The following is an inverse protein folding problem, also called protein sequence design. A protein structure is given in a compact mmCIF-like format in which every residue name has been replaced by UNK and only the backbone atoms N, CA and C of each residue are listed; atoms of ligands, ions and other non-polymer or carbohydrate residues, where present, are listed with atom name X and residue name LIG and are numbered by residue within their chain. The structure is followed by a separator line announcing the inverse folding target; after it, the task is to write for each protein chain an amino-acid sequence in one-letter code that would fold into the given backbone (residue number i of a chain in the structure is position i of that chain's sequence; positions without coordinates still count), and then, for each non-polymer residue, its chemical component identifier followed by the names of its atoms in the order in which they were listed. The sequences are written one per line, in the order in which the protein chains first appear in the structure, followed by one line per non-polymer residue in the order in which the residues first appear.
data_IF_116055883813
#
_entry.id   IF_116055883813
#
_cell.length_a   1.000
_cell.length_b   1.000
_cell.length_c   1.000
_cell.angle_alpha   90.00
_cell.angle_beta   90.00
_cell.angle_gamma   90.00
#
_symmetry.space_group_name_H-M   'P 1'
#
loop_
_entity.id
_entity.type
_entity.pdbx_description
1 polymer ?
#
# COMPACT_ATOMS: atom_id res chain seq x y z
N UNK A 1 9.16 -19.63 1.50
CA UNK A 1 9.35 -19.58 2.51
C UNK A 1 8.39 -19.20 3.32
N UNK A 2 7.11 -18.24 2.68
CA UNK A 2 6.48 -18.06 3.85
C UNK A 2 5.14 -18.19 3.32
N UNK A 3 4.52 -19.49 2.15
CA UNK A 3 3.44 -20.17 1.66
C UNK A 3 2.87 -20.04 3.11
N UNK A 4 1.68 -19.94 2.60
CA UNK A 4 0.26 -19.97 3.93
C UNK A 4 0.21 -18.86 5.01
N UNK A 5 1.22 -17.96 4.98
CA UNK A 5 1.23 -17.04 5.90
C UNK A 5 0.54 -15.47 5.39
N UNK A 6 -0.78 -15.09 6.38
CA UNK A 6 -1.60 -14.19 5.46
C UNK A 6 -0.73 -12.72 6.72
N UNK A 7 -1.08 -11.80 5.92
CA UNK A 7 -0.18 -10.25 6.61
C UNK A 7 -1.29 -9.48 6.21
N UNK A 8 -1.57 -8.73 7.13
CA UNK A 8 -2.64 -7.90 7.31
C UNK A 8 -1.67 -6.47 7.32
N UNK A 9 -1.40 -5.71 6.37
CA UNK A 9 -1.06 -4.07 6.45
C UNK A 9 -1.69 -3.05 6.19
N UNK A 10 -1.67 -1.95 6.74
CA UNK A 10 -1.90 -0.59 6.85
C UNK A 10 -1.45 -0.25 5.93
N UNK A 11 -2.41 0.72 4.80
CA UNK A 11 -1.73 2.25 4.02
C UNK A 11 -0.92 2.59 4.63
N UNK A 12 0.10 3.10 4.06
CA UNK A 12 1.32 3.91 4.02
C UNK A 12 1.90 4.46 3.08
N UNK A 13 3.26 4.97 3.18
CA UNK A 13 3.76 5.53 2.06
C UNK A 13 5.93 5.48 2.23
N UNK A 14 6.31 4.59 1.80
CA UNK A 14 7.53 4.28 1.72
C UNK A 14 8.19 2.75 1.83
N UNK A 15 8.42 2.53 3.49
CA UNK A 15 9.23 1.31 4.03
C UNK A 15 8.37 0.45 4.23
N UNK A 16 6.88 0.57 4.24
CA UNK A 16 6.30 -0.16 5.10
C UNK A 16 5.42 -0.98 3.53
N UNK A 17 5.19 0.06 2.54
CA UNK A 17 4.79 -0.81 1.15
C UNK A 17 5.91 -2.02 0.98
N UNK A 18 6.62 -1.29 0.98
CA UNK A 18 8.13 -1.86 0.43
C UNK A 18 8.47 -3.29 0.92
N UNK A 19 8.31 -3.09 2.58
CA UNK A 19 8.37 -4.76 3.38
C UNK A 19 6.94 -5.59 3.08
N UNK A 20 6.33 -5.15 3.02
CA UNK A 20 4.62 -5.66 2.43
C UNK A 20 5.10 -6.52 1.00
N UNK A 21 5.29 -5.86 -0.13
CA UNK A 21 5.86 -6.38 -1.01
C UNK A 21 7.16 -7.34 -0.69
N UNK A 22 8.05 -7.31 -0.33
CA UNK A 22 8.75 -8.10 -0.13
C UNK A 22 9.02 -9.22 0.51
N UNK A 23 7.88 -9.53 1.33
CA UNK A 23 7.33 -10.62 2.24
C UNK A 23 6.20 -11.15 0.98
N UNK A 24 5.74 -10.58 -0.05
CA UNK A 24 4.66 -11.34 -0.62
C UNK A 24 5.45 -12.16 -1.95
N UNK A 25 6.81 -11.31 -2.12
CA UNK A 25 7.59 -12.25 -3.06
C UNK A 25 7.95 -13.50 -2.96
N UNK A 26 8.62 -13.40 -1.17
CA UNK A 26 8.93 -14.40 -0.57
C UNK A 26 7.55 -15.67 -0.22
N UNK A 27 6.10 -15.26 -1.05
CA UNK A 27 5.28 -16.43 -0.98
C UNK A 27 4.11 -15.80 0.01
N UNK A 28 4.19 -14.82 1.11
CA UNK A 28 3.15 -14.84 1.84
C UNK A 28 2.24 -13.77 0.82
N UNK A 29 0.61 -13.96 1.88
CA UNK A 29 -0.66 -13.33 0.94
C UNK A 29 -0.89 -11.95 1.94
N UNK A 30 -0.17 -10.69 1.08
CA UNK A 30 -0.16 -9.56 1.98
C UNK A 30 -1.89 -8.87 1.35
N UNK A 31 -2.56 -8.55 2.68
CA UNK A 31 -3.53 -8.01 2.09
C UNK A 31 -3.72 -6.39 2.81
N UNK A 32 -3.81 -5.22 1.95
CA UNK A 32 -3.44 -4.05 2.13
C UNK A 32 -5.18 -3.51 2.49
N UNK A 33 -5.26 -2.89 3.55
CA UNK A 33 -5.99 -1.94 4.20
C UNK A 33 -5.77 -0.24 3.87
N UNK A 34 -7.19 0.10 3.27
CA UNK A 34 -6.78 1.67 2.58
C UNK A 34 -8.01 2.06 3.73
N UNK A 35 -7.52 3.26 3.57
CA UNK A 35 -8.63 4.28 4.30
C UNK A 35 -9.85 4.42 3.52
N UNK A 36 -11.18 4.42 3.93
CA UNK A 36 -12.75 4.77 3.21
C UNK A 36 -12.29 6.00 2.81
N UNK A 37 -12.31 6.09 1.41
CA UNK A 37 -12.39 7.00 0.39
C UNK A 37 -10.93 7.08 -0.20
N UNK A 38 -10.29 6.34 -0.43
CA UNK A 38 -9.08 5.58 -0.80
C UNK A 38 -7.39 6.48 -0.64
N UNK A 39 -6.29 6.41 -1.09
CA UNK A 39 -5.22 7.28 -1.03
C UNK A 39 -5.30 8.70 -1.66
N UNK A 40 -5.61 9.45 -0.68
CA UNK A 40 -5.46 10.94 -1.20
C UNK A 40 -4.14 11.10 -1.39
N UNK A 41 -3.46 10.98 -2.65
CA UNK A 41 -2.24 12.04 -3.08
C UNK A 41 -2.60 13.59 -2.66
N UNK A 42 -1.84 14.17 -1.38
CA UNK A 42 -1.89 15.81 -1.64
C UNK A 42 -1.47 16.30 -2.91
N UNK A 43 -1.15 15.88 -3.81
CA UNK A 43 -0.69 16.47 -5.24
C UNK A 43 -2.16 15.71 -6.17
N UNK A 44 -3.21 15.22 -5.65
CA UNK A 44 -4.15 14.99 -6.73
C UNK A 44 -5.46 16.66 -5.83
N UNK A 45 -5.27 17.88 -5.65
CA UNK A 45 -5.70 18.62 -6.10
C UNK A 45 -6.51 18.88 -6.87
N UNK A 46 -7.96 18.91 -7.39
CA UNK A 46 -8.81 18.90 -8.22
C UNK A 46 -8.63 19.78 -9.71
N UNK A 47 -7.78 20.88 -9.62
CA UNK A 47 -7.25 21.75 -10.22
C UNK A 47 -5.75 21.60 -10.78
N UNK A 48 -5.50 21.66 -11.82
CA UNK A 48 -3.64 21.71 -12.06
C UNK A 48 -3.78 23.21 -11.56
N UNK A 49 -2.49 23.25 -10.75
CA UNK A 49 -2.13 25.12 -10.62
C UNK A 49 -1.38 25.30 -11.94
N UNK A 50 -1.74 24.88 -13.30
CA UNK A 50 -1.65 25.38 -14.50
C UNK A 50 -2.68 26.02 -15.39
N UNK A 51 -3.69 25.91 -14.85
CA UNK A 51 -4.98 25.53 -15.56
C UNK A 51 -5.30 27.40 -14.94
#
# INVERSE_FOLDING_TARGET
MLSGVRIVEFEALGPAPFAGAMLAEMGAEVIVIHRAGGVQSPARTGHSPLD
#
